data_IF_741201256823
#
_entry.id   IF_741201256823
#
_cell.length_a   1.000
_cell.length_b   1.000
_cell.length_c   1.000
_cell.angle_alpha   90.00
_cell.angle_beta   90.00
_cell.angle_gamma   90.00
#
_symmetry.space_group_name_H-M   'P 1'
#
loop_
_entity.id
_entity.type
_entity.pdbx_description
1 polymer ?
#
# COMPACT_ATOMS: atom_id res chain seq x y z
N UNK A 1 -4.06 2.88 -22.76
CA UNK A 1 -5.21 2.63 -21.86
C UNK A 1 -4.81 2.18 -20.66
N UNK A 2 -3.53 0.93 -20.63
CA UNK A 2 -3.27 -0.21 -19.61
C UNK A 2 -2.16 0.61 -18.92
N UNK A 3 -1.28 1.85 -19.47
CA UNK A 3 -0.50 2.39 -18.28
C UNK A 3 -1.27 3.37 -17.64
N UNK A 4 -2.71 3.80 -18.06
CA UNK A 4 -2.95 5.01 -16.99
C UNK A 4 -3.72 4.34 -16.19
N UNK A 5 -4.19 2.86 -15.93
CA UNK A 5 -4.73 2.00 -15.33
C UNK A 5 -3.94 1.51 -14.47
N UNK A 6 -2.27 0.91 -14.70
CA UNK A 6 -1.54 1.34 -13.73
C UNK A 6 -1.12 1.98 -13.25
N UNK A 7 -0.72 3.29 -13.64
CA UNK A 7 -0.31 4.42 -12.86
C UNK A 7 -1.71 5.08 -11.38
N UNK A 8 -2.68 4.85 -12.28
CA UNK A 8 -3.82 4.51 -11.14
C UNK A 8 -4.28 4.04 -9.46
N UNK A 9 -3.75 2.61 -10.28
CA UNK A 9 -3.84 1.47 -9.15
C UNK A 9 -2.43 1.92 -8.62
N UNK A 10 -1.33 2.37 -8.81
CA UNK A 10 -0.12 2.86 -8.13
C UNK A 10 -0.20 3.55 -7.04
N UNK A 11 -0.92 4.94 -7.86
CA UNK A 11 -1.29 5.96 -6.99
C UNK A 11 -2.73 5.36 -5.95
N UNK A 12 -3.28 4.59 -5.98
CA UNK A 12 -4.54 4.04 -4.76
C UNK A 12 -3.70 3.35 -4.09
N UNK A 13 -2.97 2.79 -4.15
CA UNK A 13 -1.69 1.88 -3.41
C UNK A 13 -1.18 2.44 -2.48
N UNK A 14 -0.59 3.80 -3.16
CA UNK A 14 0.34 4.54 -1.95
C UNK A 14 -0.55 5.26 -1.43
N UNK A 15 -1.75 5.57 -1.84
CA UNK A 15 -2.83 6.30 -0.90
C UNK A 15 -3.52 5.59 0.41
N UNK A 16 -3.42 3.78 0.05
CA UNK A 16 -3.47 2.87 0.83
C UNK A 16 -3.05 2.50 2.11
N UNK A 17 -1.33 2.53 1.51
CA UNK A 17 -0.35 2.64 2.57
C UNK A 17 -0.41 4.10 3.41
N UNK A 18 -0.83 4.83 3.27
CA UNK A 18 -0.32 6.49 3.57
C UNK A 18 -1.79 5.99 4.76
N UNK A 19 -2.96 6.00 4.30
CA UNK A 19 -4.03 5.32 5.47
C UNK A 19 -3.60 4.53 6.71
N UNK A 20 -2.74 3.32 5.87
CA UNK A 20 -2.24 2.41 6.62
C UNK A 20 -1.62 3.14 7.88
N UNK A 21 -0.72 3.69 7.51
CA UNK A 21 0.34 4.19 8.29
C UNK A 21 -0.09 5.20 9.28
N UNK A 22 -1.48 5.98 8.56
CA UNK A 22 -2.33 6.92 9.56
C UNK A 22 -3.12 6.26 10.98
N UNK A 23 -3.92 5.04 10.22
CA UNK A 23 -4.79 4.61 10.94
C UNK A 23 -3.62 3.78 12.42
N UNK A 24 -2.39 3.42 11.81
CA UNK A 24 -1.57 2.45 12.61
C UNK A 24 -1.35 3.53 14.35
N UNK A 25 -0.79 5.00 13.54
CA UNK A 25 -0.34 6.39 14.08
C UNK A 25 -2.00 6.54 15.28
N UNK A 26 -3.26 6.39 14.81
CA UNK A 26 -4.39 6.78 15.87
C UNK A 26 -4.72 5.28 16.42
N UNK A 27 -4.22 4.47 15.93
CA UNK A 27 -4.39 3.32 17.32
C UNK A 27 -3.53 3.91 18.22
N UNK A 28 -2.10 3.55 17.89
CA UNK A 28 -1.09 4.40 18.73
C UNK A 28 -1.78 5.18 19.75
N UNK A 29 -2.71 6.04 19.48
CA UNK A 29 -2.86 7.12 20.20
C UNK A 29 -3.84 6.72 21.34
N UNK A 30 -5.00 6.18 20.63
CA UNK A 30 -6.14 6.06 21.42
C UNK A 30 -6.20 4.39 21.94
N UNK A 31 -5.18 3.31 21.59
CA UNK A 31 -5.65 1.93 22.75
C UNK A 31 -4.16 1.92 23.34
N UNK A 32 -2.62 2.97 22.71
CA UNK A 32 -1.32 2.45 23.52
C UNK A 32 -0.92 1.07 22.48
N UNK A 33 0.36 0.51 23.28
CA UNK A 33 0.93 -1.13 22.66
C UNK A 33 -0.31 -1.83 22.89
N UNK A 34 -1.32 -1.77 21.85
CA UNK A 34 -2.02 -2.87 21.94
C UNK A 34 -1.75 -3.84 20.36
N UNK A 35 -1.98 -4.55 20.65
CA UNK A 35 -1.92 -5.84 19.40
C UNK A 35 -2.63 -5.98 17.95
N UNK A 36 -3.33 -4.83 18.25
CA UNK A 36 -4.70 -4.18 17.11
C UNK A 36 -3.29 -3.19 16.27
N UNK A 37 -2.19 -2.99 16.62
CA UNK A 37 -0.94 -2.36 15.69
C UNK A 37 -0.69 -3.23 14.68
N UNK A 38 -0.69 -4.61 14.39
CA UNK A 38 0.08 -5.47 13.76
C UNK A 38 -1.07 -6.05 12.55
N UNK A 39 -2.17 -5.16 12.71
CA UNK A 39 -3.24 -5.31 11.35
C UNK A 39 -2.98 -4.47 10.50
N UNK A 40 -2.56 -2.97 10.41
CA UNK A 40 -2.48 -2.23 9.93
C UNK A 40 -0.80 -2.13 9.39
N UNK A 41 -0.10 -3.00 10.11
CA UNK A 41 1.35 -3.38 9.37
C UNK A 41 1.32 -4.42 8.57
N UNK A 42 0.29 -5.47 9.12
CA UNK A 42 0.16 -6.52 7.98
C UNK A 42 0.20 -6.13 6.71
N UNK A 43 -1.30 -4.99 6.67
CA UNK A 43 -2.21 -4.76 5.24
C UNK A 43 -0.65 -3.68 4.73
N UNK A 44 0.17 -3.00 5.44
CA UNK A 44 1.03 -2.55 4.85
C UNK A 44 2.11 -3.22 4.06
N UNK A 45 2.23 -4.53 4.72
CA UNK A 45 3.50 -5.50 4.13
C UNK A 45 2.62 -5.77 2.78
N UNK A 46 1.63 -6.34 2.78
CA UNK A 46 0.65 -7.00 1.79
C UNK A 46 0.74 -5.50 0.64
N UNK A 47 0.11 -4.05 0.92
CA UNK A 47 0.14 -3.28 -0.57
C UNK A 47 1.41 -2.65 -0.57
N UNK A 48 2.66 -2.85 -0.14
CA UNK A 48 4.21 -2.80 -0.22
C UNK A 48 4.32 -3.67 -1.26
N UNK A 49 3.78 -5.16 -1.12
CA UNK A 49 4.39 -6.01 -2.17
C UNK A 49 3.57 -6.25 -3.73
N UNK A 50 1.87 -5.10 -3.39
CA UNK A 50 1.06 -5.30 -4.46
C UNK A 50 1.74 -3.99 -5.21
N UNK A 51 2.49 -3.15 -4.83
CA UNK A 51 2.91 -1.97 -5.39
C UNK A 51 3.87 -2.23 -6.39
N UNK A 52 4.88 -3.20 -5.53
CA UNK A 52 6.21 -3.33 -6.06
C UNK A 52 5.94 -4.66 -6.97
N UNK A 53 4.59 -5.70 -7.39
CA UNK A 53 4.13 -6.07 -8.63
C UNK A 53 4.27 -5.24 -9.72
N UNK A 54 3.22 -4.25 -9.56
CA UNK A 54 2.44 -3.42 -10.28
C UNK A 54 3.93 -2.33 -10.91
N UNK A 55 4.69 -2.20 -10.39
CA UNK A 55 6.13 -1.56 -10.79
C UNK A 55 6.56 -2.48 -11.38
N UNK A 56 6.89 -3.69 -11.24
CA UNK A 56 7.63 -4.67 -11.96
C UNK A 56 6.80 -5.04 -13.46
N UNK A 57 5.37 -4.78 -13.46
CA UNK A 57 4.41 -5.13 -14.66
C UNK A 57 4.43 -4.00 -15.54
N UNK A 58 4.77 -2.78 -14.98
CA UNK A 58 4.61 -1.43 -15.29
C UNK A 58 5.77 -1.58 -16.29
N UNK A 59 7.12 -2.02 -15.88
CA UNK A 59 8.20 -1.73 -16.27
C UNK A 59 8.22 -2.64 -17.50
N UNK A 60 7.82 -4.24 -17.28
CA UNK A 60 7.68 -5.22 -18.28
C UNK A 60 6.95 -4.66 -19.71
N UNK A 61 5.75 -4.14 -19.13
CA UNK A 61 4.64 -3.51 -20.29
C UNK A 61 5.28 -2.48 -20.97
N UNK A 62 6.60 -1.88 -20.61
CA UNK A 62 6.86 -0.85 -21.10
C UNK A 62 8.30 -1.29 -22.47
N UNK A 63 8.62 -2.62 -22.30
CA UNK A 63 9.69 -3.05 -22.98
C UNK A 63 8.95 -4.83 -23.65
N UNK A 64 7.87 -4.80 -23.85
CA UNK A 64 6.93 -5.49 -24.75
C UNK A 64 6.49 -5.07 -25.87
#
# INVERSE_FOLDING_TARGET
>A
MMELTLMIMLAVAMFALFLCGFYAGVIKEKYGKNWLQAVPITVAILMFNIIWILTELAKSSRYQ
#
